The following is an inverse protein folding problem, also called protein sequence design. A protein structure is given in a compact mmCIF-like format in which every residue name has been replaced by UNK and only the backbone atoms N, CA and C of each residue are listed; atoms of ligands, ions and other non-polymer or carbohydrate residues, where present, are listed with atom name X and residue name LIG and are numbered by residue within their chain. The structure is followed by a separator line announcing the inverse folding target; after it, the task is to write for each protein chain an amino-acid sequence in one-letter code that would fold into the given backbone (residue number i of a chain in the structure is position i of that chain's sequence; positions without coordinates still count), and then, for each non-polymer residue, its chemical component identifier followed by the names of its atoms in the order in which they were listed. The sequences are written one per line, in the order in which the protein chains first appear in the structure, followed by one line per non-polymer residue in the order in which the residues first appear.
data_IF_096025300554
#
_entry.id   IF_096025300554
#
_cell.length_a   1.000
_cell.length_b   1.000
_cell.length_c   1.000
_cell.angle_alpha   90.00
_cell.angle_beta   90.00
_cell.angle_gamma   90.00
#
_symmetry.space_group_name_H-M   'P 1'
#
loop_
_entity.id
_entity.type
_entity.pdbx_description
1 polymer ?
#
# COMPACT_ATOMS: atom_id res chain seq x y z
N UNK A 1 -9.12 -25.51 2.11
CA UNK A 1 -10.54 -24.77 2.78
C UNK A 1 -11.73 -25.99 2.86
N UNK A 2 -11.59 -25.96 3.93
CA UNK A 2 -12.81 -26.63 4.97
C UNK A 2 -14.22 -26.32 4.25
N UNK A 3 -14.79 -26.52 3.34
CA UNK A 3 -16.11 -26.23 2.99
C UNK A 3 -17.45 -27.06 3.44
N UNK A 4 -17.56 -26.11 4.86
CA UNK A 4 -18.24 -26.85 5.95
C UNK A 4 -19.38 -25.15 5.73
N UNK A 5 -20.81 -25.48 5.09
CA UNK A 5 -21.15 -24.02 4.92
C UNK A 5 -21.68 -23.46 6.26
N UNK A 6 -21.57 -24.70 7.81
CA UNK A 6 -22.11 -24.20 8.34
C UNK A 6 -21.29 -23.46 9.41
N UNK A 7 -20.33 -23.83 9.28
CA UNK A 7 -18.99 -23.27 9.98
C UNK A 7 -18.59 -21.85 9.51
N UNK A 8 -18.76 -21.52 8.58
CA UNK A 8 -19.07 -20.40 7.56
C UNK A 8 -19.71 -19.18 8.18
N UNK A 9 -21.29 -19.78 7.86
CA UNK A 9 -22.62 -18.92 8.70
C UNK A 9 -22.27 -19.09 9.76
N UNK A 10 -21.44 -19.59 10.89
CA UNK A 10 -21.62 -19.45 12.29
C UNK A 10 -20.34 -18.34 12.73
N UNK A 11 -19.38 -18.31 11.68
CA UNK A 11 -18.17 -17.58 11.86
C UNK A 11 -18.45 -16.30 11.79
N UNK A 12 -19.29 -16.10 10.58
CA UNK A 12 -20.03 -14.64 9.82
C UNK A 12 -20.87 -14.04 11.00
N UNK A 13 -21.62 -15.24 11.55
CA UNK A 13 -22.23 -14.45 12.97
C UNK A 13 -21.69 -14.35 14.21
N UNK A 14 -20.72 -15.19 14.27
CA UNK A 14 -20.04 -14.79 15.43
C UNK A 14 -19.01 -13.71 15.43
N UNK A 15 -18.22 -13.04 14.31
CA UNK A 15 -18.07 -12.00 13.73
C UNK A 15 -18.60 -10.48 14.08
N UNK A 16 -19.82 -11.05 13.18
CA UNK A 16 -20.94 -9.54 14.14
C UNK A 16 -20.97 -9.41 15.68
N UNK A 17 -21.37 -10.24 16.08
CA UNK A 17 -21.71 -10.52 17.55
C UNK A 17 -20.68 -9.45 18.41
N UNK A 18 -19.42 -10.21 18.08
CA UNK A 18 -18.16 -9.95 18.64
C UNK A 18 -17.69 -8.76 18.58
N UNK A 19 -17.70 -8.31 17.45
CA UNK A 19 -17.30 -7.06 16.94
C UNK A 19 -18.86 -6.09 17.53
N UNK A 20 -20.04 -6.52 17.43
CA UNK A 20 -20.91 -5.30 18.67
C UNK A 20 -21.12 -5.22 20.05
N UNK A 21 -20.40 -6.68 20.15
CA UNK A 21 -20.41 -6.50 21.78
C UNK A 21 -19.07 -5.89 21.78
N UNK A 22 -18.03 -5.99 21.32
CA UNK A 22 -16.82 -5.02 21.89
C UNK A 22 -17.30 -3.58 22.01
N UNK A 23 -17.74 -2.93 20.85
CA UNK A 23 -18.08 -1.39 20.62
C UNK A 23 -18.93 -1.18 21.80
N UNK A 24 -20.02 -1.92 21.89
CA UNK A 24 -20.67 -1.53 22.63
C UNK A 24 -21.08 -1.89 24.09
N UNK A 25 -20.42 -2.80 24.80
CA UNK A 25 -20.62 -3.41 26.06
C UNK A 25 -19.16 -3.54 26.94
N UNK A 26 -17.99 -3.77 26.31
CA UNK A 26 -16.70 -3.33 26.82
C UNK A 26 -15.93 -2.27 26.81
N UNK A 27 -16.27 -1.59 27.98
CA UNK A 27 -15.61 -0.25 28.16
C UNK A 27 -14.54 -1.02 29.45
N UNK A 28 -13.37 -1.23 28.88
CA UNK A 28 -11.73 -1.96 29.55
C UNK A 28 -11.72 -0.18 29.07
N UNK A 29 -10.99 0.08 30.74
CA UNK A 29 -9.88 1.54 29.88
C UNK A 29 -8.35 0.33 29.36
N UNK A 30 -8.35 -0.48 29.49
CA UNK A 30 -6.89 -1.59 28.88
C UNK A 30 -7.19 -1.88 27.42
N UNK A 31 -8.59 -1.66 27.13
CA UNK A 31 -8.86 -2.00 25.80
C UNK A 31 -8.85 -0.89 24.59
N UNK A 32 -7.63 -1.04 23.52
CA UNK A 32 -7.50 -0.08 22.92
C UNK A 32 -8.23 -0.12 22.10
N UNK A 33 -8.27 0.71 20.42
CA UNK A 33 -8.57 0.66 18.90
C UNK A 33 -8.73 -0.44 18.45
N UNK A 34 -9.85 -1.52 19.35
CA UNK A 34 -9.30 -3.13 18.83
C UNK A 34 -10.58 -3.32 17.57
N UNK A 35 -10.05 -4.25 16.62
CA UNK A 35 -11.37 -4.41 14.99
C UNK A 35 -10.96 -5.98 14.92
N UNK A 36 -12.31 -6.52 14.66
CA UNK A 36 -12.46 -7.92 14.49
C UNK A 36 -11.85 -7.95 12.90
N UNK A 37 -11.16 -8.99 12.21
CA UNK A 37 -10.76 -9.14 10.95
C UNK A 37 -11.42 -9.90 10.63
N UNK A 38 -11.35 -11.28 11.23
CA UNK A 38 -11.58 -12.71 10.68
C UNK A 38 -12.25 -13.19 12.01
N UNK A 39 -12.85 -14.48 11.43
CA UNK A 39 -13.05 -15.55 12.45
C UNK A 39 -13.20 -16.90 11.75
N UNK A 40 -12.66 -17.85 11.78
CA UNK A 40 -12.56 -18.77 11.40
C UNK A 40 -12.84 -20.61 12.84
N UNK A 41 -14.55 -21.22 12.10
CA UNK A 41 -14.56 -22.16 13.30
C UNK A 41 -13.99 -23.34 13.00
N UNK A 42 -13.91 -24.23 13.67
CA UNK A 42 -13.50 -25.61 13.14
C UNK A 42 -14.32 -26.65 12.75
N UNK A 43 -14.60 -27.42 11.67
CA UNK A 43 -15.14 -28.58 11.15
C UNK A 43 -16.48 -29.17 11.71
N UNK A 44 -16.10 -29.31 13.05
CA UNK A 44 -16.59 -29.83 14.35
C UNK A 44 -17.88 -28.69 15.16
N UNK A 45 -17.33 -27.70 14.96
CA UNK A 45 -18.06 -26.11 15.14
C UNK A 45 -17.78 -25.69 17.18
N UNK A 46 -16.86 -26.80 16.95
CA UNK A 46 -16.49 -26.76 19.07
C UNK A 46 -15.56 -25.54 19.20
N UNK A 47 -14.57 -25.09 18.24
CA UNK A 47 -13.65 -24.06 18.40
C UNK A 47 -13.88 -22.82 17.45
N UNK A 48 -13.76 -21.43 17.81
CA UNK A 48 -14.17 -20.25 16.92
C UNK A 48 -12.17 -19.62 17.13
N UNK A 49 -12.11 -19.47 16.03
CA UNK A 49 -10.39 -18.60 16.34
C UNK A 49 -10.81 -17.01 15.76
N UNK A 50 -10.96 -16.17 16.38
CA UNK A 50 -11.61 -14.87 16.69
C UNK A 50 -9.77 -13.93 15.93
N UNK A 51 -9.60 -13.30 14.50
CA UNK A 51 -8.76 -12.55 14.68
C UNK A 51 -8.99 -11.11 14.84
N UNK A 52 -8.32 -10.35 15.28
CA UNK A 52 -8.40 -9.03 15.70
C UNK A 52 -7.20 -8.37 15.43
N UNK A 53 -6.89 -6.73 14.96
CA UNK A 53 -5.99 -6.50 15.42
C UNK A 53 -6.41 -5.10 16.02
N UNK A 54 -5.22 -4.58 16.89
CA UNK A 54 -5.37 -3.47 17.77
C UNK A 54 -4.73 -1.86 17.42
N UNK A 55 -4.94 -1.10 17.15
CA UNK A 55 -4.22 0.30 16.88
C UNK A 55 -4.04 1.03 17.95
N UNK A 56 -2.33 1.03 18.36
CA UNK A 56 -1.62 1.28 19.22
C UNK A 56 -0.66 1.22 19.50
N UNK A 57 0.06 1.31 20.76
CA UNK A 57 1.64 0.58 21.17
C UNK A 57 1.60 -0.68 21.48
N UNK A 58 2.41 -1.35 21.93
CA UNK A 58 2.80 -2.50 22.12
C UNK A 58 2.24 -2.69 23.56
N UNK A 59 2.28 -2.13 24.35
CA UNK A 59 1.88 -1.81 25.91
C UNK A 59 -0.11 -1.80 25.48
N UNK A 60 -0.62 -1.16 25.09
CA UNK A 60 -1.75 -1.43 24.36
C UNK A 60 -2.34 -2.89 24.24
N UNK A 61 -1.57 -3.55 23.20
CA UNK A 61 -1.82 -4.64 22.47
C UNK A 61 -1.84 -5.33 23.56
N UNK A 62 -0.89 -5.89 24.73
CA UNK A 62 -0.41 -6.62 25.80
C UNK A 62 -1.91 -6.22 26.64
N UNK A 63 -2.03 -5.19 26.62
CA UNK A 63 -3.44 -4.79 27.40
C UNK A 63 -5.13 -4.98 26.93
N UNK A 64 -4.84 -5.21 25.69
CA UNK A 64 -6.12 -5.56 24.90
C UNK A 64 -6.17 -7.26 24.95
N UNK A 65 -5.47 -7.81 25.01
CA UNK A 65 -4.84 -9.31 24.90
C UNK A 65 -5.40 -9.58 26.66
N UNK A 66 -5.01 -9.48 27.51
CA UNK A 66 -5.94 -9.51 28.52
C UNK A 66 -7.10 -8.84 29.26
N UNK A 67 -7.30 -7.83 28.27
CA UNK A 67 -9.29 -7.36 28.60
C UNK A 67 -9.94 -8.40 27.77
N UNK A 68 -9.27 -8.67 26.33
CA UNK A 68 -10.38 -9.70 25.59
C UNK A 68 -10.07 -11.38 26.22
N UNK A 69 -9.00 -11.46 26.90
CA UNK A 69 -8.92 -12.79 27.73
C UNK A 69 -10.24 -13.08 28.64
N UNK A 70 -10.47 -11.91 29.66
CA UNK A 70 -11.01 -11.86 30.86
C UNK A 70 -12.76 -11.34 30.20
N UNK A 71 -12.91 -10.75 29.49
CA UNK A 71 -14.19 -10.61 28.80
C UNK A 71 -14.64 -12.06 28.08
N UNK A 72 -13.71 -13.02 27.32
CA UNK A 72 -14.11 -14.21 26.67
C UNK A 72 -15.60 -15.31 27.24
N UNK A 73 -15.34 -15.38 28.54
CA UNK A 73 -16.67 -15.49 29.05
C UNK A 73 -17.95 -14.91 28.52
N UNK A 74 -17.69 -13.74 28.59
CA UNK A 74 -19.06 -12.36 28.15
C UNK A 74 -19.65 -13.02 27.05
N UNK A 75 -18.22 -12.66 26.35
CA UNK A 75 -18.87 -12.83 24.60
C UNK A 75 -19.33 -14.26 24.45
N UNK A 76 -18.78 -15.24 24.95
CA UNK A 76 -19.08 -16.87 24.94
C UNK A 76 -20.72 -16.83 24.84
N UNK A 77 -21.34 -16.47 26.25
CA UNK A 77 -22.31 -16.37 26.22
C UNK A 77 -23.16 -15.61 25.67
N UNK A 78 -23.15 -14.44 25.00
CA UNK A 78 -24.03 -13.85 24.26
C UNK A 78 -23.90 -14.66 23.17
N UNK A 79 -22.95 -14.66 22.71
CA UNK A 79 -22.82 -15.70 20.87
C UNK A 79 -23.54 -16.54 20.71
N UNK A 80 -23.83 -17.52 22.36
CA UNK A 80 -24.36 -18.44 22.65
C UNK A 80 -26.07 -17.99 22.05
N UNK A 81 -26.42 -17.21 22.89
CA UNK A 81 -27.93 -16.55 23.41
C UNK A 81 -28.43 -15.86 21.69
N UNK A 82 -27.45 -15.49 20.95
CA UNK A 82 -27.81 -14.68 19.74
C UNK A 82 -27.97 -15.69 18.51
N UNK A 83 -26.93 -16.56 18.70
CA UNK A 83 -26.67 -17.91 17.30
C UNK A 83 -27.56 -19.03 17.34
N UNK A 84 -28.10 -18.88 18.70
CA UNK A 84 -29.05 -20.13 19.28
C UNK A 84 -28.38 -21.12 19.31
N UNK A 85 -27.41 -21.91 18.97
CA UNK A 85 -26.60 -23.01 18.84
C UNK A 85 -26.89 -23.62 20.65
N UNK A 86 -26.92 -24.78 20.01
CA UNK A 86 -27.12 -25.94 20.92
C UNK A 86 -25.64 -26.31 22.13
N UNK A 87 -24.39 -26.01 21.31
CA UNK A 87 -23.03 -25.93 21.57
C UNK A 87 -22.01 -24.52 21.52
N UNK A 88 -22.21 -23.82 22.35
CA UNK A 88 -21.40 -22.72 21.76
C UNK A 88 -19.80 -22.75 21.95
N UNK A 89 -19.30 -22.55 20.72
CA UNK A 89 -18.12 -22.92 20.53
C UNK A 89 -16.57 -21.94 21.16
N UNK A 90 -15.89 -22.82 21.48
CA UNK A 90 -14.47 -21.83 22.85
C UNK A 90 -14.38 -20.62 22.06
N UNK A 91 -14.17 -19.03 22.42
CA UNK A 91 -13.55 -18.76 21.74
C UNK A 91 -11.81 -18.92 21.98
N UNK A 92 -11.28 -18.26 21.05
CA UNK A 92 -9.98 -18.25 20.80
C UNK A 92 -9.29 -16.46 20.50
N UNK A 93 -8.60 -15.63 21.30
CA UNK A 93 -8.24 -14.58 20.49
C UNK A 93 -6.84 -14.61 19.97
N UNK A 94 -6.92 -14.44 19.03
CA UNK A 94 -5.42 -14.40 18.23
C UNK A 94 -5.26 -12.79 17.13
N UNK A 95 -3.79 -12.24 18.15
CA UNK A 95 -3.47 -10.81 17.36
C UNK A 95 -3.00 -10.94 16.22
N UNK A 96 -3.80 -10.39 15.20
CA UNK A 96 -3.52 -10.48 13.33
C UNK A 96 -1.96 -8.97 13.75
N UNK A 97 -1.06 -9.75 12.72
CA UNK A 97 0.10 -8.94 13.09
C UNK A 97 -0.78 -7.61 11.50
N UNK A 98 -1.07 -6.72 12.01
CA UNK A 98 -1.00 -5.52 11.20
C UNK A 98 0.46 -5.12 10.67
N UNK A 99 0.93 -4.97 9.41
CA UNK A 99 2.01 -4.04 9.52
C UNK A 99 2.12 -3.03 10.24
N UNK A 100 3.37 -2.21 10.69
CA UNK A 100 3.31 -0.94 10.98
C UNK A 100 3.40 0.00 9.73
N UNK A 101 2.91 -0.15 8.73
CA UNK A 101 2.81 0.61 7.63
C UNK A 101 2.30 1.96 7.44
N UNK A 102 1.54 2.11 8.89
CA UNK A 102 1.17 3.76 8.94
C UNK A 102 2.59 4.91 8.59
N UNK A 103 3.53 4.46 9.45
CA UNK A 103 4.69 5.23 9.44
C UNK A 103 5.55 4.99 7.96
N UNK A 104 5.52 3.85 7.21
CA UNK A 104 5.68 3.48 5.94
C UNK A 104 5.20 4.03 5.03
N UNK A 105 3.86 4.46 5.51
CA UNK A 105 3.26 5.28 4.32
C UNK A 105 3.08 6.99 4.18
N UNK A 106 3.44 7.22 5.60
CA UNK A 106 3.88 8.39 5.63
C UNK A 106 5.07 9.27 5.54
N UNK A 107 6.04 8.51 5.55
CA UNK A 107 7.17 8.32 5.31
C UNK A 107 7.51 8.39 3.89
N UNK A 108 6.98 7.65 2.84
CA UNK A 108 6.59 7.74 1.47
C UNK A 108 6.09 8.73 1.02
N UNK A 109 4.57 9.31 1.30
CA UNK A 109 3.64 10.51 1.18
C UNK A 109 4.46 12.06 1.52
N UNK A 110 5.87 11.75 2.26
CA UNK A 110 6.34 12.73 2.77
C UNK A 110 8.03 13.03 1.69
N UNK A 111 8.15 12.33 1.54
CA UNK A 111 9.09 12.27 0.68
C UNK A 111 8.80 12.33 -1.03
N UNK A 112 7.54 11.65 -1.66
CA UNK A 112 7.03 12.26 -2.82
C UNK A 112 6.74 13.87 -2.63
N UNK A 113 6.10 14.31 -1.70
CA UNK A 113 5.73 15.79 -1.41
C UNK A 113 7.10 16.52 -1.18
N UNK A 114 7.97 15.93 -0.79
CA UNK A 114 9.48 16.82 -1.10
C UNK A 114 9.63 17.21 -2.74
N UNK A 115 10.06 15.96 -3.71
CA UNK A 115 10.81 15.96 -4.67
C UNK A 115 9.31 16.73 -5.75
N UNK A 116 8.23 16.44 -5.51
CA UNK A 116 6.99 17.42 -6.07
C UNK A 116 7.57 18.77 -6.39
N UNK A 117 7.40 19.21 -4.88
CA UNK A 117 7.99 21.01 -4.62
C UNK A 117 9.27 21.12 -5.15
N UNK A 118 10.33 19.96 -5.20
CA UNK A 118 11.23 20.69 -6.23
C UNK A 118 11.33 20.70 -7.87
N UNK A 119 10.60 19.84 -7.92
CA UNK A 119 10.24 19.88 -9.41
C UNK A 119 9.21 21.27 -9.84
N UNK A 120 8.60 21.40 -8.58
CA UNK A 120 7.60 22.36 -9.65
C UNK A 120 8.81 24.06 -9.19
N UNK A 121 9.40 24.06 -8.25
CA UNK A 121 10.58 25.09 -7.86
C UNK A 121 11.43 25.03 -9.30
N UNK A 122 11.48 23.77 -9.96
CA UNK A 122 12.72 23.87 -10.61
C UNK A 122 11.75 24.09 -12.09
N UNK A 123 10.60 23.84 -12.42
CA UNK A 123 9.87 24.68 -13.61
C UNK A 123 9.53 25.89 -13.35
N UNK A 124 8.88 26.72 -12.87
CA UNK A 124 8.90 28.12 -12.29
C UNK A 124 9.67 29.04 -12.75
N UNK A 125 10.99 28.48 -13.08
CA UNK A 125 12.38 29.66 -14.42
C UNK A 125 12.37 28.51 -15.36
N UNK A 126 11.96 27.43 -15.85
CA UNK A 126 12.21 26.70 -17.18
C UNK A 126 11.36 27.28 -18.05
N UNK A 127 12.70 27.80 -19.30
CA UNK A 127 11.88 27.91 -20.37
C UNK A 127 11.70 26.47 -21.17
N UNK A 128 10.40 26.37 -21.95
CA UNK A 128 10.27 25.19 -22.71
C UNK A 128 11.27 25.13 -23.82
N UNK A 129 11.10 23.64 -23.89
CA UNK A 129 12.50 23.50 -24.60
C UNK A 129 12.30 23.62 -26.77
N UNK A 130 11.31 23.92 -26.71
CA UNK A 130 10.73 23.71 -28.05
C UNK A 130 10.32 25.41 -28.66
N UNK A 131 10.44 25.89 -29.35
CA UNK A 131 9.95 27.13 -30.37
C UNK A 131 8.38 27.18 -29.91
N UNK A 132 7.76 28.44 -29.77
CA UNK A 132 6.11 29.16 -29.64
C UNK A 132 5.05 27.61 -30.86
N UNK A 133 6.04 28.02 -31.92
CA UNK A 133 5.03 27.08 -33.21
C UNK A 133 5.91 25.74 -33.29
N UNK A 134 5.81 24.37 -33.13
CA UNK A 134 5.72 23.41 -33.39
C UNK A 134 5.84 22.68 -34.81
N UNK A 135 5.06 23.57 -35.97
CA UNK A 135 4.68 23.45 -36.71
C UNK A 135 5.70 24.04 -38.02
N UNK A 136 6.03 23.13 -38.72
CA UNK A 136 6.96 23.61 -39.97
C UNK A 136 5.94 24.53 -40.99
N UNK A 137 6.78 25.71 -41.44
CA UNK A 137 5.81 26.37 -41.97
C UNK A 137 6.37 26.07 -43.72
N UNK A 138 5.19 26.15 -44.33
CA UNK A 138 5.64 26.20 -45.71
C UNK A 138 6.48 27.25 -46.07
N UNK A 139 7.08 26.67 -47.38
CA UNK A 139 8.34 27.47 -47.79
C UNK A 139 7.44 28.31 -48.50
N UNK A 140 7.92 29.56 -48.63
CA UNK A 140 7.34 30.73 -49.27
C UNK A 140 8.14 31.13 -50.37
N UNK A 141 7.58 30.83 -51.67
CA UNK A 141 8.13 31.24 -53.35
C UNK A 141 9.00 32.35 -53.60
N UNK A 142 9.53 33.21 -52.69
CA UNK A 142 9.99 34.03 -52.79
C UNK A 142 11.89 34.38 -52.50
N UNK A 143 12.14 32.54 -51.92
CA UNK A 143 13.72 32.55 -51.71
C UNK A 143 14.16 31.94 -53.40
N UNK A 144 13.48 32.36 -54.56
CA UNK A 144 14.22 31.88 -55.79
C UNK A 144 15.56 33.02 -56.09
N UNK A 145 15.67 33.96 -55.25
CA UNK A 145 16.14 34.96 -55.97
C UNK A 145 17.28 35.88 -55.16
N UNK A 146 18.43 35.00 -54.25
CA UNK A 146 19.91 35.85 -54.47
C UNK A 146 20.97 34.67 -55.20
N UNK A 147 21.60 34.93 -56.05
CA UNK A 147 22.61 35.06 -57.21
C UNK A 147 23.66 34.58 -55.71
N UNK A 148 24.45 33.50 -56.37
CA UNK A 148 26.08 33.57 -56.41
C UNK A 148 26.93 34.99 -56.04
N UNK A 149 28.02 34.60 -55.10
CA UNK A 149 29.07 34.65 -55.13
C UNK A 149 30.14 34.32 -54.42
N UNK A 150 31.32 33.30 -54.45
CA UNK A 150 32.42 33.16 -53.52
C UNK A 150 32.57 32.29 -52.68
N UNK A 151 32.70 30.96 -52.69
CA UNK A 151 34.40 30.56 -52.52
C UNK A 151 34.61 29.55 -53.23
N UNK A 152 35.51 29.77 -53.87
CA UNK A 152 36.60 28.69 -54.76
C UNK A 152 37.95 27.98 -53.33
N UNK A 153 37.96 27.16 -53.30
CA UNK A 153 39.23 26.61 -52.78
C UNK A 153 39.88 26.66 -51.15
N UNK A 154 40.01 25.72 -50.53
CA UNK A 154 41.07 24.57 -50.53
C UNK A 154 40.81 23.25 -50.14
N UNK A 155 41.43 22.38 -51.08
CA UNK A 155 41.84 21.00 -50.63
C UNK A 155 42.97 21.03 -49.65
N UNK A 156 42.75 19.91 -48.50
CA UNK A 156 43.45 19.74 -47.74
C UNK A 156 43.14 18.16 -47.08
N UNK A 157 43.30 17.15 -47.65
CA UNK A 157 43.77 15.78 -47.94
C UNK A 157 43.61 15.55 -46.68
N UNK A 158 42.90 14.13 -46.29
CA UNK A 158 43.11 13.01 -46.00
C UNK A 158 44.43 12.44 -45.30
N UNK A 159 44.75 11.85 -43.89
CA UNK A 159 45.50 10.54 -44.13
C UNK A 159 44.85 9.80 -43.13
N UNK A 160 45.26 8.60 -43.82
CA UNK A 160 44.37 7.50 -42.81
C UNK A 160 45.86 6.70 -42.55
N UNK A 161 45.99 6.05 -41.70
CA UNK A 161 46.79 5.56 -41.13
C UNK A 161 47.37 4.39 -39.82
N UNK A 162 46.61 3.44 -39.47
CA UNK A 162 47.46 2.35 -38.72
C UNK A 162 47.52 2.32 -37.65
N UNK A 163 46.58 1.69 -37.31
CA UNK A 163 46.70 0.33 -36.04
C UNK A 163 47.36 -1.12 -36.65
N UNK A 164 47.59 -2.09 -36.01
CA UNK A 164 48.48 -2.17 -34.59
C UNK A 164 49.51 -2.82 -33.74
N UNK A 165 49.47 -2.93 -32.69
CA UNK A 165 50.27 -3.42 -32.02
C UNK A 165 50.09 -3.96 -30.38
N UNK A 166 49.90 -5.76 -30.77
CA UNK A 166 49.90 -6.52 -29.64
C UNK A 166 51.13 -6.47 -28.62
N UNK A 167 50.55 -6.84 -27.19
CA UNK A 167 52.00 -7.51 -26.37
C UNK A 167 51.19 -8.06 -25.08
N UNK A 168 52.07 -9.66 -24.79
CA UNK A 168 50.88 -10.44 -24.42
C UNK A 168 51.24 -10.80 -23.10
N UNK A 169 50.33 -10.99 -22.19
CA UNK A 169 50.71 -11.81 -20.88
C UNK A 169 51.91 -12.51 -20.66
#
# INVERSE_FOLDING_TARGET
MNDNPRALKLADRIKVIVATMLDTRVKDPRLGFVTITDVRVSGDLQHATVFYTVFGTDEEREGTAAALHSATGMLRREVGRQTGVRLTPTLEFIADAVPENARVIEDLLSEARGRDAELARAKEGAAYAGEADPYRKPRDEEDEDLEDEDLEGEDLDVDEGTAPGHERA
#
